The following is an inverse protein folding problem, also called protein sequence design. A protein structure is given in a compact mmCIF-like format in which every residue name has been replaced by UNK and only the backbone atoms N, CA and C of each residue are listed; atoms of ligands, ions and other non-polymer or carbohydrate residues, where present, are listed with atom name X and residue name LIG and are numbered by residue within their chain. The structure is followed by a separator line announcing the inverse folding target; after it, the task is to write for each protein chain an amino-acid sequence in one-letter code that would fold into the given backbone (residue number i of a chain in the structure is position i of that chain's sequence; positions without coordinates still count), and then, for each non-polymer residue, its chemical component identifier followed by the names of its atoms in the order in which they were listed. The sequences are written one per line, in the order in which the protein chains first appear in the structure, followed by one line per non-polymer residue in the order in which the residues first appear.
data_IF_745058076514
#
_entry.id   IF_745058076514
#
_cell.length_a   1.000
_cell.length_b   1.000
_cell.length_c   1.000
_cell.angle_alpha   90.00
_cell.angle_beta   90.00
_cell.angle_gamma   90.00
#
_symmetry.space_group_name_H-M   'P 1'
#
loop_
_entity.id
_entity.type
_entity.pdbx_description
1 polymer ?
#
# COMPACT_ATOMS: atom_id res chain seq x y z
N UNK A 1 -13.21 12.83 -24.07
CA UNK A 1 -14.13 12.89 -23.50
C UNK A 1 -13.39 12.84 -22.09
N UNK A 2 -13.71 13.06 -20.94
CA UNK A 2 -13.32 13.20 -19.91
C UNK A 2 -13.40 12.27 -18.99
N UNK A 3 -12.39 11.75 -19.12
CA UNK A 3 -12.52 10.14 -17.84
C UNK A 3 -13.04 10.58 -16.52
N UNK A 4 -14.03 9.98 -15.92
CA UNK A 4 -14.50 10.40 -14.64
C UNK A 4 -13.33 10.43 -13.28
N UNK A 5 -13.13 11.12 -12.78
CA UNK A 5 -12.35 11.07 -11.87
C UNK A 5 -12.58 10.12 -10.81
N UNK A 6 -12.80 8.61 -11.06
CA UNK A 6 -13.19 8.06 -9.91
C UNK A 6 -11.72 7.26 -9.73
N UNK A 7 -11.51 7.21 -8.75
CA UNK A 7 -10.10 6.26 -8.42
C UNK A 7 -10.54 4.91 -7.83
N UNK A 8 -10.03 3.96 -8.40
CA UNK A 8 -10.43 2.66 -7.55
C UNK A 8 -9.55 1.72 -7.81
N UNK A 9 -9.77 0.51 -7.39
CA UNK A 9 -7.93 -0.54 -7.84
C UNK A 9 -7.91 -0.67 -9.11
N UNK A 10 -6.99 -1.35 -9.83
CA UNK A 10 -6.96 -1.16 -11.24
C UNK A 10 -7.13 -3.27 -11.19
N UNK A 11 -7.25 -3.84 -10.26
CA UNK A 11 -7.75 -5.44 -10.73
C UNK A 11 -8.43 -5.48 -9.68
N UNK A 12 -8.68 -6.88 -9.52
CA UNK A 12 -10.12 -7.38 -8.96
C UNK A 12 -9.24 -7.82 -7.43
N UNK A 13 -10.04 -7.92 -6.16
CA UNK A 13 -9.16 -7.91 -4.87
C UNK A 13 -8.49 -9.05 -4.93
N UNK A 14 -9.39 -10.07 -5.79
CA UNK A 14 -8.65 -11.67 -5.66
C UNK A 14 -7.03 -11.31 -6.08
N UNK A 15 -6.55 -11.04 -7.08
CA UNK A 15 -5.33 -10.68 -7.74
C UNK A 15 -4.92 -10.04 -6.33
N UNK A 16 -5.20 -9.03 -5.83
CA UNK A 16 -4.34 -8.59 -5.04
C UNK A 16 -3.57 -8.99 -3.85
N UNK A 17 -4.80 -9.89 -3.41
CA UNK A 17 -4.88 -11.08 -2.59
C UNK A 17 -3.70 -12.18 -2.96
N UNK A 18 -3.89 -12.76 -4.20
CA UNK A 18 -2.90 -13.49 -4.61
C UNK A 18 -1.70 -12.83 -4.48
N UNK A 19 -1.17 -12.24 -4.84
CA UNK A 19 0.06 -11.40 -5.01
C UNK A 19 0.72 -11.30 -3.57
N UNK A 20 -0.24 -10.64 -2.99
CA UNK A 20 -0.06 -10.79 -1.50
C UNK A 20 0.53 -12.29 -1.09
N UNK A 21 -0.46 -13.43 -0.95
CA UNK A 21 0.13 -14.37 -0.66
C UNK A 21 1.58 -14.95 -1.26
N UNK A 22 1.58 -15.30 -2.50
CA UNK A 22 3.08 -15.19 -2.86
C UNK A 22 4.32 -14.48 -2.30
N UNK A 23 4.19 -13.05 -2.46
CA UNK A 23 4.95 -12.40 -1.05
C UNK A 23 5.10 -12.99 -0.17
N UNK A 24 4.22 -13.19 0.49
CA UNK A 24 4.23 -14.00 1.76
C UNK A 24 4.93 -15.29 2.07
N UNK A 25 4.75 -15.89 1.05
CA UNK A 25 5.48 -17.68 0.74
C UNK A 25 7.14 -17.03 0.95
N UNK A 26 7.71 -16.10 0.30
CA UNK A 26 8.44 -15.77 -0.29
C UNK A 26 9.31 -15.24 1.50
N UNK A 27 8.46 -14.43 2.02
CA UNK A 27 9.22 -13.49 3.01
C UNK A 27 9.68 -14.87 3.79
N UNK A 28 8.82 -15.90 4.16
CA UNK A 28 8.83 -17.13 4.90
C UNK A 28 9.80 -17.51 4.53
N UNK A 29 10.13 -18.12 3.28
CA UNK A 29 10.94 -19.18 2.69
C UNK A 29 12.39 -18.59 3.29
N UNK A 30 12.65 -17.07 3.09
CA UNK A 30 13.62 -16.79 3.44
C UNK A 30 14.13 -16.06 5.07
N UNK A 31 13.07 -16.33 5.86
CA UNK A 31 13.13 -16.54 7.20
C UNK A 31 13.01 -15.15 7.55
N UNK A 32 12.53 -14.58 7.16
CA UNK A 32 12.00 -12.88 7.28
C UNK A 32 10.72 -13.08 7.79
N UNK A 33 10.46 -11.84 8.91
CA UNK A 33 9.46 -11.35 8.97
C UNK A 33 8.56 -10.59 8.88
N UNK A 34 9.30 -9.80 7.50
CA UNK A 34 8.17 -8.98 7.01
C UNK A 34 9.26 -8.08 5.92
N UNK A 35 8.33 -7.36 5.00
CA UNK A 35 9.19 -6.49 3.75
C UNK A 35 8.44 -5.51 4.02
N UNK A 36 9.41 -4.23 3.82
CA UNK A 36 9.11 -2.75 3.61
C UNK A 36 9.23 -2.50 2.20
N UNK A 37 8.36 -2.10 1.95
CA UNK A 37 8.21 -1.64 0.39
C UNK A 37 7.99 0.01 0.38
N UNK A 38 8.65 0.38 -0.27
CA UNK A 38 8.58 2.01 -0.35
C UNK A 38 8.45 2.50 -1.70
N UNK A 39 8.90 1.88 -2.74
CA UNK A 39 8.64 2.68 -4.40
C UNK A 39 7.00 2.48 -4.69
N UNK A 40 6.64 3.10 -4.70
CA UNK A 40 4.87 3.33 -5.21
C UNK A 40 4.82 2.19 -6.77
N UNK A 41 5.65 2.03 -7.20
CA UNK A 41 5.44 1.12 -8.53
C UNK A 41 5.13 0.19 -7.48
N UNK A 42 6.09 -0.81 -6.69
CA UNK A 42 5.51 -1.98 -5.70
C UNK A 42 4.49 -2.21 -5.13
N UNK A 43 3.87 -0.43 -4.14
CA UNK A 43 2.94 -0.47 -3.36
C UNK A 43 1.95 -0.90 -3.98
N UNK A 44 1.56 0.13 -5.11
CA UNK A 44 0.41 0.05 -6.54
C UNK A 44 0.48 -1.42 -6.38
N UNK A 45 1.30 -2.27 -7.09
CA UNK A 45 1.11 -3.62 -7.91
C UNK A 45 0.25 -4.46 -6.48
N UNK A 46 1.34 -4.13 -5.25
CA UNK A 46 0.86 -5.12 -3.94
C UNK A 46 -0.66 -4.75 -3.53
N UNK A 47 -0.99 -3.73 -3.14
CA UNK A 47 -1.96 -2.70 -2.33
C UNK A 47 -3.11 -2.43 -3.43
N UNK A 48 -2.81 -2.37 -4.35
CA UNK A 48 -3.86 -1.22 -4.73
C UNK A 48 -3.69 0.45 -4.62
N UNK A 49 -2.84 0.89 -3.47
CA UNK A 49 -3.19 2.04 -3.65
C UNK A 49 -2.19 3.30 -4.49
N UNK A 50 -3.09 4.01 -5.22
CA UNK A 50 -2.47 4.34 -5.98
C UNK A 50 -2.78 5.91 -5.75
N UNK A 51 -1.47 7.01 -5.99
CA UNK A 51 -2.02 8.80 -5.67
C UNK A 51 -1.08 9.36 -6.79
N UNK A 52 -0.99 10.20 -6.50
CA UNK A 52 -0.72 11.38 -7.27
C UNK A 52 0.42 11.99 -6.56
N UNK A 53 0.40 12.11 -5.74
CA UNK A 53 1.50 12.73 -4.63
C UNK A 53 2.68 11.33 -4.70
N UNK A 54 3.42 11.28 -5.31
CA UNK A 54 4.46 10.29 -6.04
C UNK A 54 5.80 10.85 -4.64
N UNK A 55 5.39 12.42 -4.44
CA UNK A 55 7.22 13.13 -3.60
C UNK A 55 6.50 12.88 -1.96
N UNK A 56 5.32 12.39 -1.99
CA UNK A 56 5.28 12.32 -0.17
C UNK A 56 5.87 10.84 0.33
N UNK A 57 6.66 10.73 1.20
CA UNK A 57 6.63 9.45 2.03
C UNK A 57 5.71 8.08 1.92
N UNK A 58 5.96 7.16 1.57
CA UNK A 58 4.79 5.77 1.69
C UNK A 58 5.50 4.45 1.71
N UNK A 59 5.10 3.83 2.19
CA UNK A 59 5.82 2.76 3.06
C UNK A 59 4.62 1.33 3.35
N UNK A 60 4.64 0.40 2.52
CA UNK A 60 3.62 -0.69 2.97
C UNK A 60 4.66 -1.74 4.24
N UNK A 61 4.04 -1.82 4.68
CA UNK A 61 4.61 -2.72 5.87
C UNK A 61 3.80 -4.46 5.15
N UNK A 62 4.58 -5.24 5.04
CA UNK A 62 4.41 -6.07 4.94
C UNK A 62 4.95 -7.51 5.78
N UNK A 63 3.46 -8.01 6.81
CA UNK A 63 4.10 -9.06 7.42
C UNK A 63 4.26 -10.22 7.05
N UNK A 64 5.08 -11.33 7.74
CA UNK A 64 4.66 -12.57 7.11
C UNK A 64 3.80 -13.54 6.46
N UNK A 65 3.10 -13.15 8.21
CA UNK A 65 1.72 -13.45 7.78
C UNK A 65 0.83 -12.36 8.41
N UNK A 66 -0.61 -12.19 7.54
CA UNK A 66 -1.42 -10.87 7.78
C UNK A 66 -1.81 -10.28 7.61
N UNK A 67 -1.98 -9.31 7.15
CA UNK A 67 -2.45 -7.92 6.15
C UNK A 67 -1.72 -7.09 6.10
N UNK A 68 -1.23 -6.19 5.44
CA UNK A 68 -0.34 -4.70 5.38
C UNK A 68 -1.09 -3.93 5.66
N UNK A 69 -0.03 -2.96 6.01
CA UNK A 69 -0.27 -1.70 6.80
C UNK A 69 0.46 -0.47 5.97
N UNK A 70 -0.52 0.57 5.35
CA UNK A 70 0.12 1.48 4.81
C UNK A 70 0.75 2.47 5.51
N UNK A 71 1.58 3.49 5.40
CA UNK A 71 2.17 4.40 6.42
C UNK A 71 2.28 5.57 5.14
N UNK A 72 1.11 6.41 5.19
CA UNK A 72 1.15 7.53 4.04
C UNK A 72 0.84 8.36 5.02
N UNK A 73 1.07 9.67 3.78
CA UNK A 73 0.85 11.42 4.94
C UNK A 73 -1.03 11.11 4.98
N UNK A 74 -1.42 12.02 5.66
CA UNK A 74 -3.08 12.02 6.07
C UNK A 74 -3.60 12.79 4.65
N UNK A 75 -3.30 13.06 3.84
CA UNK A 75 -3.74 13.85 2.90
C UNK A 75 -4.26 13.23 1.68
N UNK A 76 -3.49 11.85 1.96
CA UNK A 76 -3.77 10.82 0.69
C UNK A 76 -4.91 9.89 1.38
N UNK A 77 -5.04 10.02 1.80
CA UNK A 77 -6.10 9.24 2.66
C UNK A 77 -7.34 8.76 1.82
N UNK A 78 -7.53 10.13 1.11
CA UNK A 78 -8.83 10.16 -0.16
C UNK A 78 -8.76 8.87 -0.57
N UNK A 79 -7.23 8.99 -1.90
CA UNK A 79 -6.89 7.68 -2.74
C UNK A 79 -6.60 6.32 -2.22
N UNK A 80 -5.76 6.57 -0.31
CA UNK A 80 -6.04 5.41 0.37
C UNK A 80 -7.38 4.51 0.28
N UNK A 81 -8.67 4.97 0.96
CA UNK A 81 -10.06 4.47 1.21
C UNK A 81 -10.53 4.47 -0.93
N UNK A 82 -9.89 4.81 -1.70
CA UNK A 82 -10.82 4.81 -3.30
C UNK A 82 -9.76 3.64 -3.87
N UNK A 83 -8.75 3.23 -3.65
CA UNK A 83 -7.53 2.43 -4.30
C UNK A 83 -6.91 1.18 -3.47
N UNK A 84 -6.78 1.59 -2.15
CA UNK A 84 -6.07 0.39 -1.50
C UNK A 84 -7.40 -1.05 -1.43
N UNK A 85 -6.73 -2.38 -1.33
CA UNK A 85 -7.81 -2.94 -1.38
C UNK A 85 -7.62 -3.17 0.73
N UNK A 86 -6.64 -2.73 1.33
CA UNK A 86 -6.36 -3.47 2.56
C UNK A 86 -6.42 -2.48 3.44
N UNK A 87 -7.41 -2.45 4.49
CA UNK A 87 -7.64 -1.76 5.83
C UNK A 87 -6.63 -1.14 6.29
N UNK A 88 -5.45 -1.69 6.85
CA UNK A 88 -5.03 -1.30 7.96
C UNK A 88 -3.83 -0.05 7.42
N UNK A 89 -3.61 0.88 7.96
CA UNK A 89 -3.01 1.91 7.87
C UNK A 89 -2.59 2.97 9.30
N UNK A 90 -1.66 3.45 8.68
CA UNK A 90 -1.10 4.20 10.09
C UNK A 90 -0.45 6.11 8.80
N UNK A 91 -1.46 7.26 9.29
CA UNK A 91 -0.89 8.13 8.82
C UNK A 91 -0.31 9.30 9.49
N UNK A 92 0.66 10.03 8.95
CA UNK A 92 1.25 11.02 9.17
C UNK A 92 0.81 12.55 8.93
N UNK A 93 0.98 13.42 9.74
CA UNK A 93 0.27 14.87 9.24
C UNK A 93 1.98 15.81 9.07
N UNK A 94 2.23 17.10 8.76
CA UNK A 94 3.17 17.71 8.43
C UNK A 94 4.01 17.67 9.46
N UNK A 95 3.61 18.18 10.58
CA UNK A 95 3.93 18.38 11.83
C UNK A 95 4.71 16.40 12.53
N UNK A 96 4.91 15.69 11.66
CA UNK A 96 4.95 14.34 12.28
C UNK A 96 6.22 14.16 11.48
N UNK A 97 7.21 13.60 11.90
CA UNK A 97 8.18 12.70 11.56
C UNK A 97 7.77 10.83 11.06
N UNK A 98 7.78 10.85 9.76
CA UNK A 98 7.32 9.64 9.62
C UNK A 98 7.79 8.86 9.94
N UNK A 99 9.62 8.94 10.14
CA UNK A 99 10.35 7.96 10.41
C UNK A 99 10.97 7.37 11.71
N UNK A 100 10.39 8.97 12.54
CA UNK A 100 11.07 8.38 13.84
C UNK A 100 10.10 6.88 14.54
#
# INVERSE_FOLDING_TARGET
MTAPLIYEPWFERSEYEARLARVQVQIRDKGLDGLLAFQPETVTWLTGFFTRGYGSFQLAVIPADGAPVLICRDVEEYYLDATCIFPGRAMWSDSDDPVI
#
